data_IF_111123649714
#
_entry.id   IF_111123649714
#
_cell.length_a   1.000
_cell.length_b   1.000
_cell.length_c   1.000
_cell.angle_alpha   90.00
_cell.angle_beta   90.00
_cell.angle_gamma   90.00
#
_symmetry.space_group_name_H-M   'P 1'
#
loop_
_entity.id
_entity.type
_entity.pdbx_description
1 polymer ?
#
# COMPACT_ATOMS: atom_id res chain seq x y z
N UNK A 1 -55.11 3.77 31.96
CA UNK A 1 -55.46 3.47 33.26
C UNK A 1 -54.75 2.21 33.36
N UNK A 2 -53.30 1.81 34.07
CA UNK A 2 -53.00 0.60 34.64
C UNK A 2 -52.10 -0.39 34.14
N UNK A 3 -50.93 -0.70 34.25
CA UNK A 3 -49.54 -0.02 34.92
C UNK A 3 -48.44 -0.80 34.65
N UNK A 4 -47.15 -0.22 35.03
CA UNK A 4 -45.96 -0.45 35.61
C UNK A 4 -45.91 -1.83 36.40
N UNK A 5 -44.21 -1.86 35.67
CA UNK A 5 -43.41 -2.60 37.09
C UNK A 5 -42.60 -3.10 36.19
N UNK A 6 -41.16 -2.74 35.41
CA UNK A 6 -39.91 -2.19 36.49
C UNK A 6 -39.65 -4.28 37.37
N UNK A 7 -38.34 -4.04 36.92
CA UNK A 7 -37.55 -5.03 38.01
C UNK A 7 -36.01 -4.59 37.21
N UNK A 8 -35.18 -3.83 38.69
CA UNK A 8 -33.44 -3.85 38.50
C UNK A 8 -32.87 -4.92 39.47
N UNK A 9 -32.20 -5.38 39.42
CA UNK A 9 -31.23 -5.77 40.48
C UNK A 9 -29.82 -5.61 39.75
N UNK A 10 -28.64 -5.41 40.96
CA UNK A 10 -27.12 -4.88 40.98
C UNK A 10 -26.83 -6.10 42.21
N UNK A 11 -25.29 -5.71 41.42
CA UNK A 11 -24.00 -6.38 42.00
C UNK A 11 -23.88 -7.32 43.31
N UNK A 12 -22.73 -8.33 43.42
CA UNK A 12 -21.93 -8.33 44.75
C UNK A 12 -20.69 -9.82 44.23
N UNK A 13 -19.69 -9.20 43.45
CA UNK A 13 -18.15 -9.91 44.61
C UNK A 13 -18.31 -10.87 44.60
N UNK A 14 -16.55 -11.53 44.49
CA UNK A 14 -15.18 -12.16 44.73
C UNK A 14 -15.30 -13.62 45.83
N UNK A 15 -14.64 -14.21 45.82
CA UNK A 15 -13.30 -14.41 45.48
C UNK A 15 -12.72 -16.20 45.44
N UNK A 16 -11.55 -16.26 45.30
CA UNK A 16 -10.02 -17.46 44.43
C UNK A 16 -10.34 -18.43 44.97
N UNK A 17 -9.93 -19.03 44.40
CA UNK A 17 -8.50 -20.17 44.32
C UNK A 17 -7.59 -20.52 43.48
N UNK A 18 -6.46 -20.14 43.75
CA UNK A 18 -5.03 -20.03 42.69
C UNK A 18 -4.71 -21.74 42.06
N UNK A 19 -4.46 -21.75 41.09
CA UNK A 19 -2.99 -22.70 41.01
C UNK A 19 -2.20 -22.11 39.84
N UNK A 20 -0.94 -21.95 40.24
CA UNK A 20 0.55 -22.40 39.47
C UNK A 20 1.30 -21.65 38.75
N UNK A 21 1.87 -20.65 38.37
CA UNK A 21 3.14 -19.97 37.79
C UNK A 21 3.64 -20.79 37.15
N UNK A 22 3.81 -21.49 35.73
CA UNK A 22 5.13 -21.52 35.63
C UNK A 22 5.25 -21.09 34.04
N UNK A 23 6.71 -20.19 34.18
CA UNK A 23 7.25 -19.36 33.32
C UNK A 23 7.26 -19.98 31.76
N UNK A 24 6.97 -19.70 30.71
CA UNK A 24 7.11 -19.92 29.75
C UNK A 24 7.52 -18.21 28.81
N UNK A 25 8.99 -18.92 28.89
CA UNK A 25 10.09 -17.82 27.60
C UNK A 25 9.14 -17.64 26.53
N UNK A 26 8.66 -17.00 25.85
CA UNK A 26 8.24 -16.36 24.45
C UNK A 26 9.35 -16.70 23.88
N UNK A 27 9.77 -17.17 22.45
CA UNK A 27 10.62 -17.19 21.70
C UNK A 27 10.45 -16.13 20.98
N UNK A 28 11.50 -15.11 20.99
CA UNK A 28 11.87 -14.38 20.53
C UNK A 28 12.01 -14.16 18.78
N UNK A 29 11.12 -14.36 17.87
CA UNK A 29 11.59 -14.53 16.29
C UNK A 29 12.12 -13.58 15.86
N UNK A 30 12.73 -12.98 16.25
CA UNK A 30 13.80 -11.90 15.59
C UNK A 30 14.62 -12.16 13.98
N UNK A 31 13.66 -11.62 13.49
CA UNK A 31 13.77 -11.48 12.05
C UNK A 31 15.04 -10.47 12.17
N UNK A 32 16.15 -10.87 11.85
CA UNK A 32 17.59 -10.18 11.13
C UNK A 32 17.70 -10.88 10.23
N UNK A 33 17.97 -10.31 8.77
CA UNK A 33 18.76 -10.60 7.87
C UNK A 33 19.93 -9.41 8.16
N UNK A 34 21.30 -10.18 8.41
CA UNK A 34 22.22 -9.16 8.75
C UNK A 34 22.94 -9.31 6.87
N UNK A 35 23.03 -7.94 6.79
CA UNK A 35 24.61 -7.69 6.09
C UNK A 35 25.95 -8.06 6.73
N UNK A 36 27.07 -8.68 6.06
CA UNK A 36 28.14 -8.96 6.12
C UNK A 36 28.29 -10.33 5.80
N UNK A 37 29.08 -9.94 4.64
CA UNK A 37 29.96 -11.13 3.64
C UNK A 37 31.29 -11.77 4.16
N UNK A 38 31.49 -12.97 3.38
CA UNK A 38 32.63 -13.49 3.71
C UNK A 38 32.47 -15.22 3.51
N UNK A 39 32.82 -15.52 2.35
CA UNK A 39 33.82 -16.78 1.49
C UNK A 39 33.34 -18.36 2.35
N UNK A 40 33.20 -18.93 1.44
CA UNK A 40 33.67 -20.41 1.81
C UNK A 40 33.29 -21.76 1.95
N UNK A 41 33.07 -22.35 0.97
CA UNK A 41 33.23 -23.79 0.83
C UNK A 41 32.51 -24.56 2.21
N UNK A 42 31.53 -25.85 1.52
CA UNK A 42 31.29 -26.83 2.12
C UNK A 42 30.21 -27.62 2.09
N UNK A 43 30.17 -28.58 1.68
CA UNK A 43 29.09 -29.76 1.30
C UNK A 43 28.45 -30.15 2.53
N UNK A 44 27.21 -30.84 3.06
CA UNK A 44 26.84 -31.36 3.87
C UNK A 44 25.46 -31.49 3.92
N UNK A 45 24.57 -32.41 3.72
CA UNK A 45 23.40 -32.95 3.28
C UNK A 45 22.70 -33.30 4.89
N UNK A 46 21.73 -33.23 5.30
CA UNK A 46 21.03 -33.46 6.25
C UNK A 46 19.83 -33.12 6.35
N UNK A 47 18.87 -33.81 6.37
CA UNK A 47 17.05 -33.70 6.18
C UNK A 47 16.95 -33.77 7.55
N UNK A 48 16.14 -33.19 8.39
CA UNK A 48 14.76 -33.42 9.36
C UNK A 48 13.85 -32.65 9.40
N UNK A 49 12.99 -33.97 8.91
CA UNK A 49 11.18 -33.23 8.86
C UNK A 49 10.71 -32.21 9.99
N UNK A 50 9.99 -31.18 9.52
CA UNK A 50 9.39 -30.47 10.29
C UNK A 50 7.90 -30.27 9.61
N UNK A 51 6.68 -30.46 10.48
CA UNK A 51 5.32 -29.84 9.85
C UNK A 51 5.34 -29.27 8.18
N UNK A 52 4.95 -30.17 7.44
CA UNK A 52 4.98 -29.73 5.92
C UNK A 52 3.33 -28.77 6.05
N UNK A 53 4.04 -27.28 6.30
CA UNK A 53 3.13 -26.30 5.34
C UNK A 53 3.16 -26.93 3.69
N UNK A 54 2.01 -26.88 3.13
CA UNK A 54 2.28 -27.14 1.82
C UNK A 54 2.91 -26.41 1.04
N UNK A 55 3.52 -26.91 0.38
CA UNK A 55 4.40 -25.66 -0.23
C UNK A 55 3.85 -25.45 -1.63
N UNK A 56 3.20 -24.38 -1.25
CA UNK A 56 1.98 -23.08 -2.02
C UNK A 56 2.89 -22.21 -3.02
N UNK A 57 3.01 -21.91 -4.13
CA UNK A 57 3.33 -21.42 -4.92
C UNK A 57 2.74 -19.85 -4.10
N UNK A 58 3.97 -19.13 -3.94
CA UNK A 58 3.96 -17.45 -3.46
C UNK A 58 4.49 -16.88 -4.50
N UNK A 59 3.84 -15.82 -5.19
CA UNK A 59 4.13 -15.09 -5.55
C UNK A 59 5.07 -13.68 -5.21
N UNK A 60 6.13 -13.14 -5.78
CA UNK A 60 6.39 -12.29 -4.42
C UNK A 60 5.93 -10.48 -5.16
N UNK A 61 6.14 -10.24 -6.87
CA UNK A 61 5.47 -8.84 -7.06
C UNK A 61 5.00 -9.50 -8.37
N UNK A 62 3.95 -8.44 -9.22
CA UNK A 62 3.03 -8.65 -9.75
C UNK A 62 3.58 -7.25 -11.20
N UNK A 63 3.26 -7.51 -12.19
CA UNK A 63 2.93 -6.69 -12.76
C UNK A 63 1.83 -6.68 -14.16
N UNK A 64 1.21 -5.90 -14.97
CA UNK A 64 0.23 -6.12 -15.65
C UNK A 64 0.77 -5.21 -16.93
N UNK A 65 0.47 -6.29 -18.14
CA UNK A 65 0.17 -5.06 -19.62
C UNK A 65 -0.63 -6.44 -20.42
N UNK A 66 -1.41 -5.78 -21.33
CA UNK A 66 -2.38 -6.46 -22.47
C UNK A 66 -3.00 -7.05 -22.02
N UNK A 67 -3.78 -7.37 -20.95
CA UNK A 67 -4.65 -8.25 -20.28
C UNK A 67 -4.06 -9.34 -19.82
N UNK A 68 -2.46 -8.88 -19.83
CA UNK A 68 -1.85 -10.15 -19.12
C UNK A 68 -1.40 -9.61 -17.77
N UNK A 69 -1.29 -10.63 -16.56
CA UNK A 69 -0.55 -10.30 -15.35
C UNK A 69 0.76 -11.44 -15.17
N UNK A 70 2.10 -10.56 -14.82
CA UNK A 70 3.34 -11.22 -14.69
C UNK A 70 3.48 -11.19 -13.23
N UNK A 71 3.93 -12.56 -13.23
CA UNK A 71 3.91 -12.72 -11.64
C UNK A 71 5.36 -13.64 -11.07
N UNK A 72 6.25 -12.29 -10.39
CA UNK A 72 7.38 -13.59 -10.16
C UNK A 72 7.14 -14.49 -8.66
N UNK A 73 7.78 -15.49 -8.70
CA UNK A 73 7.55 -16.68 -7.78
C UNK A 73 9.29 -17.16 -7.27
N UNK A 74 9.43 -16.03 -5.99
CA UNK A 74 10.75 -15.66 -5.69
C UNK A 74 11.03 -17.12 -4.98
N UNK A 75 10.48 -18.13 -4.82
CA UNK A 75 11.05 -19.15 -4.22
C UNK A 75 11.23 -20.23 -5.48
N UNK A 76 10.35 -20.59 -6.28
CA UNK A 76 10.34 -21.35 -7.38
C UNK A 76 11.72 -20.93 -8.55
N UNK A 77 12.00 -19.55 -8.75
CA UNK A 77 12.98 -19.21 -9.50
C UNK A 77 12.34 -18.76 -10.48
N UNK A 78 10.96 -18.41 -11.14
CA UNK A 78 10.34 -19.01 -12.25
C UNK A 78 9.18 -17.37 -12.54
N UNK A 79 8.94 -16.81 -13.38
CA UNK A 79 7.62 -15.68 -13.97
C UNK A 79 6.82 -16.72 -14.40
N UNK A 80 5.52 -16.56 -13.73
CA UNK A 80 4.50 -16.99 -14.93
C UNK A 80 3.47 -15.93 -15.22
N UNK A 81 3.20 -16.27 -16.47
CA UNK A 81 1.94 -15.76 -16.78
C UNK A 81 0.91 -15.90 -17.00
N UNK A 82 -0.35 -15.21 -16.55
CA UNK A 82 -1.49 -15.35 -16.31
C UNK A 82 -2.51 -14.04 -16.97
N UNK A 83 -3.23 -14.91 -18.05
CA UNK A 83 -4.19 -13.95 -18.47
C UNK A 83 -5.25 -13.43 -17.93
N UNK A 84 -5.95 -12.19 -18.23
CA UNK A 84 -6.60 -11.51 -17.16
C UNK A 84 -7.76 -10.77 -18.47
N UNK A 85 -9.03 -11.65 -18.06
CA UNK A 85 -10.25 -11.30 -19.18
C UNK A 85 -11.46 -10.54 -18.89
N UNK A 86 -11.34 -10.29 -17.78
CA UNK A 86 -12.55 -9.88 -17.02
C UNK A 86 -13.49 -10.43 -16.41
N UNK A 87 -12.66 -11.17 -15.32
CA UNK A 87 -12.81 -11.91 -13.87
C UNK A 87 -11.96 -11.33 -12.65
N UNK A 88 -13.25 -11.07 -11.61
CA UNK A 88 -12.90 -10.43 -10.81
C UNK A 88 -11.88 -10.47 -9.53
N UNK A 89 -11.17 -12.50 -9.88
CA UNK A 89 -9.94 -13.13 -10.10
C UNK A 89 -9.28 -13.42 -10.59
N UNK A 90 -7.58 -13.41 -10.87
CA UNK A 90 -6.81 -13.62 -12.04
C UNK A 90 -6.18 -14.87 -11.22
N UNK A 91 -5.85 -15.78 -10.80
CA UNK A 91 -5.40 -16.76 -10.34
C UNK A 91 -6.30 -18.15 -10.00
N UNK A 92 -5.87 -18.96 -10.78
CA UNK A 92 -6.30 -20.44 -10.44
C UNK A 92 -4.68 -20.71 -11.34
N UNK A 93 -4.00 -22.11 -10.61
CA UNK A 93 -2.65 -22.62 -11.60
C UNK A 93 -3.11 -23.39 -12.72
N UNK A 94 -4.42 -23.85 -13.11
CA UNK A 94 -4.54 -23.81 -14.46
C UNK A 94 -4.78 -23.09 -15.39
N UNK A 95 -4.84 -21.42 -15.22
CA UNK A 95 -5.32 -20.69 -16.10
C UNK A 95 -3.85 -20.17 -16.91
N UNK A 96 -2.38 -20.26 -16.27
CA UNK A 96 -1.27 -20.10 -16.71
C UNK A 96 -1.16 -20.06 -18.23
N UNK A 97 -0.81 -19.55 -18.98
CA UNK A 97 -0.25 -19.60 -20.23
C UNK A 97 1.44 -19.14 -20.68
N UNK A 98 2.37 -18.69 -19.74
CA UNK A 98 3.95 -18.79 -19.74
C UNK A 98 4.01 -18.96 -18.57
N UNK A 99 5.04 -19.97 -18.86
CA UNK A 99 5.87 -20.21 -17.36
C UNK A 99 7.80 -20.27 -17.87
N UNK A 100 8.51 -19.26 -17.43
CA UNK A 100 9.53 -19.23 -17.61
C UNK A 100 10.52 -18.78 -16.59
N UNK A 101 11.77 -19.57 -16.75
CA UNK A 101 12.75 -19.60 -15.68
C UNK A 101 12.94 -20.82 -14.74
N UNK A 102 14.11 -20.66 -14.03
CA UNK A 102 14.56 -21.98 -13.09
C UNK A 102 15.93 -21.39 -12.17
N UNK A 103 16.21 -22.06 -11.25
CA UNK A 103 17.39 -21.67 -10.61
C UNK A 103 18.41 -21.95 -11.07
N UNK A 104 19.34 -20.56 -11.27
CA UNK A 104 20.77 -20.66 -11.74
C UNK A 104 20.92 -19.10 -12.38
N UNK A 105 22.60 -18.87 -12.54
CA UNK A 105 23.37 -17.64 -12.77
C UNK A 105 23.60 -17.75 -14.39
N UNK A 106 22.76 -18.43 -14.84
CA UNK A 106 22.93 -17.97 -16.17
C UNK A 106 21.99 -17.33 -17.24
N UNK A 107 21.90 -16.80 -18.41
CA UNK A 107 20.99 -16.01 -18.57
C UNK A 107 19.39 -16.91 -18.91
N UNK A 108 18.75 -16.47 -18.74
CA UNK A 108 17.06 -16.62 -18.67
C UNK A 108 16.86 -17.55 -17.28
N UNK A 109 18.14 -17.92 -16.61
CA UNK A 109 17.76 -18.13 -14.94
C UNK A 109 18.04 -17.44 -14.16
N UNK A 110 17.02 -17.63 -12.85
CA UNK A 110 17.13 -16.87 -11.52
C UNK A 110 17.33 -17.26 -10.33
N UNK A 111 18.25 -16.14 -9.47
CA UNK A 111 18.01 -16.62 -8.03
C UNK A 111 17.26 -15.42 -7.11
N UNK A 112 15.97 -15.93 -7.14
CA UNK A 112 15.36 -15.18 -6.27
C UNK A 112 14.77 -13.83 -6.93
N UNK A 113 13.85 -13.87 -8.32
CA UNK A 113 13.71 -13.15 -8.76
C UNK A 113 12.53 -12.30 -8.15
N UNK A 114 13.07 -10.92 -7.62
CA UNK A 114 11.79 -10.15 -6.62
C UNK A 114 11.09 -9.24 -7.49
N UNK A 115 11.31 -7.77 -7.92
CA UNK A 115 10.70 -6.88 -8.46
C UNK A 115 10.19 -7.58 -10.08
N UNK A 116 9.67 -7.26 -10.50
CA UNK A 116 8.55 -7.19 -12.24
C UNK A 116 8.11 -5.89 -12.32
N UNK A 117 8.34 -5.47 -13.66
CA UNK A 117 7.84 -4.55 -14.48
C UNK A 117 7.49 -5.15 -16.29
N UNK A 118 6.58 -4.33 -16.83
CA UNK A 118 6.63 -4.51 -18.13
C UNK A 118 6.06 -3.29 -19.03
N UNK A 119 6.90 -2.99 -19.68
CA UNK A 119 6.60 -1.89 -20.89
C UNK A 119 7.50 -1.80 -22.22
N UNK A 120 6.73 -1.91 -23.34
CA UNK A 120 6.96 -1.60 -24.58
C UNK A 120 7.79 -3.18 -25.41
N UNK A 121 6.36 -4.04 -25.09
CA UNK A 121 6.36 -5.18 -25.16
C UNK A 121 7.65 -6.36 -24.34
N UNK A 122 8.84 -5.38 -23.61
CA UNK A 122 9.54 -6.41 -22.80
C UNK A 122 9.10 -6.84 -21.10
N UNK A 123 9.51 -7.59 -20.76
CA UNK A 123 9.61 -7.73 -19.30
C UNK A 123 10.97 -7.62 -18.34
N UNK A 124 10.87 -6.97 -17.65
CA UNK A 124 11.94 -6.67 -16.68
C UNK A 124 11.76 -6.93 -15.54
N UNK A 125 12.95 -8.08 -15.14
CA UNK A 125 12.84 -8.34 -13.85
C UNK A 125 14.12 -8.10 -12.46
N UNK A 126 14.14 -7.89 -11.90
CA UNK A 126 15.16 -8.06 -10.99
C UNK A 126 15.79 -9.25 -10.79
N UNK A 127 16.97 -9.49 -10.86
CA UNK A 127 17.33 -10.77 -11.06
C UNK A 127 18.03 -11.53 -8.93
N UNK A 128 17.37 -10.93 -8.27
CA UNK A 128 18.15 -10.26 -6.68
C UNK A 128 19.51 -11.20 -6.15
N UNK A 129 19.07 -11.89 -6.50
CA UNK A 129 20.03 -12.37 -5.96
C UNK A 129 21.60 -13.14 -6.60
N UNK A 130 21.15 -12.76 -7.59
CA UNK A 130 22.48 -12.54 -8.85
C UNK A 130 22.91 -10.96 -9.00
N UNK A 131 22.48 -9.82 -8.42
CA UNK A 131 22.74 -8.74 -8.58
C UNK A 131 22.49 -7.83 -10.07
N UNK A 132 21.31 -8.71 -10.66
CA UNK A 132 21.21 -7.76 -12.47
C UNK A 132 20.05 -8.07 -12.42
N UNK A 133 19.72 -7.33 -14.06
CA UNK A 133 18.45 -6.80 -14.00
C UNK A 133 18.26 -8.08 -15.25
N UNK A 134 17.38 -8.57 -15.55
CA UNK A 134 17.17 -9.37 -16.52
C UNK A 134 15.79 -9.03 -18.01
N UNK A 135 16.53 -9.40 -19.06
CA UNK A 135 14.77 -8.66 -19.85
C UNK A 135 14.48 -9.79 -20.78
N UNK A 136 13.56 -9.85 -20.86
CA UNK A 136 12.74 -10.95 -21.61
C UNK A 136 11.92 -10.30 -22.61
N UNK A 137 11.02 -10.98 -23.82
CA UNK A 137 10.16 -11.02 -24.90
C UNK A 137 9.01 -11.38 -24.06
N UNK A 138 7.46 -11.08 -24.44
CA UNK A 138 6.43 -11.14 -23.89
C UNK A 138 6.40 -12.94 -23.60
N UNK A 139 6.40 -13.75 -24.59
CA UNK A 139 6.51 -15.15 -25.07
C UNK A 139 8.07 -15.56 -23.90
N UNK A 140 8.47 -14.91 -22.63
CA UNK A 140 9.53 -15.54 -21.79
C UNK A 140 11.03 -15.73 -22.27
N UNK A 141 11.41 -15.10 -23.59
CA UNK A 141 12.78 -16.00 -24.08
C UNK A 141 13.73 -14.10 -23.75
N UNK A 142 14.92 -15.03 -22.97
CA UNK A 142 15.94 -14.02 -23.01
C UNK A 142 16.11 -12.94 -24.23
N UNK A 143 16.40 -11.62 -23.33
CA UNK A 143 17.05 -10.99 -24.23
C UNK A 143 18.10 -9.78 -24.61
N UNK A 144 17.99 -9.69 -23.06
CA UNK A 144 19.34 -9.33 -22.36
C UNK A 144 19.62 -9.05 -21.06
N UNK A 145 20.91 -8.60 -20.62
CA UNK A 145 20.69 -8.65 -18.96
C UNK A 145 22.06 -7.47 -18.58
N UNK A 146 21.84 -6.76 -17.19
CA UNK A 146 22.61 -5.79 -17.29
C UNK A 146 23.13 -5.28 -15.80
N UNK A 147 24.20 -5.14 -15.53
CA UNK A 147 24.40 -4.85 -14.13
C UNK A 147 24.94 -6.52 -13.38
N UNK A 148 25.60 -6.39 -12.13
CA UNK A 148 26.44 -7.33 -11.19
C UNK A 148 26.66 -6.93 -10.11
N UNK A 149 26.73 -7.92 -9.20
CA UNK A 149 27.47 -7.34 -8.12
C UNK A 149 28.60 -5.99 -7.36
N UNK A 150 28.06 -5.15 -6.78
CA UNK A 150 28.98 -3.98 -5.89
C UNK A 150 28.21 -2.73 -5.79
N UNK A 151 28.72 -1.53 -6.03
CA UNK A 151 28.37 -0.18 -5.46
C UNK A 151 29.04 0.48 -6.10
N UNK A 152 29.82 0.05 -7.25
CA UNK A 152 29.57 0.99 -8.45
C UNK A 152 28.86 1.11 -9.76
N UNK A 153 28.42 2.49 -10.30
CA UNK A 153 27.69 2.69 -11.46
C UNK A 153 27.41 1.14 -12.50
N UNK A 154 26.13 1.42 -11.93
CA UNK A 154 25.23 0.08 -12.88
C UNK A 154 25.75 -1.39 -12.40
N UNK A 155 26.11 -1.12 -11.46
CA UNK A 155 26.33 -2.22 -10.21
C UNK A 155 25.34 -2.85 -9.24
N UNK A 156 24.61 -3.48 -8.51
CA UNK A 156 23.64 -3.69 -7.70
C UNK A 156 24.20 -4.83 -6.67
N UNK A 157 23.71 -4.81 -5.37
CA UNK A 157 23.41 -4.77 -4.20
C UNK A 157 21.99 -5.30 -3.98
N UNK A 158 21.28 -6.47 -3.80
CA UNK A 158 20.22 -6.96 -4.21
C UNK A 158 18.97 -6.15 -4.54
N UNK A 159 19.20 -5.68 -5.59
CA UNK A 159 18.02 -5.09 -6.60
C UNK A 159 16.35 -5.70 -5.83
N UNK A 160 16.11 -4.68 -5.45
CA UNK A 160 14.35 -5.28 -4.97
C UNK A 160 13.28 -4.66 -5.76
N UNK A 161 13.17 -3.98 -6.49
CA UNK A 161 11.95 -2.81 -7.42
C UNK A 161 12.62 -3.01 -8.54
N UNK A 162 11.79 -2.57 -9.22
CA UNK A 162 12.22 -2.00 -10.43
C UNK A 162 10.92 -1.27 -11.48
N UNK A 163 10.89 -0.21 -12.07
CA UNK A 163 9.71 0.25 -12.73
C UNK A 163 10.17 1.25 -13.93
N UNK A 164 9.55 1.27 -14.81
CA UNK A 164 9.53 1.94 -15.70
C UNK A 164 8.64 3.16 -16.44
N UNK A 165 9.97 3.94 -16.64
CA UNK A 165 8.46 5.67 -16.67
C UNK A 165 9.06 6.28 -17.68
N UNK A 166 8.20 7.39 -18.46
CA UNK A 166 9.43 7.75 -19.69
C UNK A 166 10.94 7.19 -20.25
N UNK A 167 10.40 6.00 -20.58
CA UNK A 167 11.60 5.29 -21.28
C UNK A 167 13.39 4.97 -20.21
N UNK A 168 12.94 5.41 -19.29
CA UNK A 168 13.89 5.24 -18.27
C UNK A 168 13.81 3.59 -17.34
N UNK A 169 14.61 2.90 -16.85
CA UNK A 169 14.56 2.10 -15.52
C UNK A 169 14.91 2.57 -14.76
N UNK A 170 14.07 2.32 -13.03
CA UNK A 170 14.83 2.94 -11.92
C UNK A 170 14.36 1.87 -11.40
N UNK A 171 15.56 1.10 -10.71
CA UNK A 171 15.85 0.13 -9.55
C UNK A 171 16.50 0.56 -8.08
N UNK A 172 15.40 -0.01 -7.51
CA UNK A 172 15.70 0.02 -6.24
C UNK A 172 16.99 -0.87 -5.69
N UNK A 173 18.28 -0.30 -5.68
CA UNK A 173 19.68 -1.05 -5.17
C UNK A 173 19.61 -1.24 -4.03
N UNK A 174 18.82 -1.91 -3.09
CA UNK A 174 18.30 -1.88 -1.28
C UNK A 174 19.25 -1.85 -0.47
N UNK A 175 20.37 -2.67 -0.57
CA UNK A 175 21.34 -2.75 0.09
C UNK A 175 22.77 -1.81 -0.09
N UNK A 176 22.43 -1.19 -0.94
CA UNK A 176 23.56 -0.31 -0.75
C UNK A 176 22.56 1.52 -0.88
N UNK A 177 21.06 1.35 -0.82
CA UNK A 177 20.75 2.59 -0.31
C UNK A 177 20.42 3.58 -1.30
N UNK A 178 19.97 2.95 -2.89
CA UNK A 178 19.61 3.77 -3.46
C UNK A 178 18.83 3.53 -4.63
N UNK A 179 18.56 4.63 -5.52
CA UNK A 179 17.14 4.22 -6.49
C UNK A 179 18.90 4.17 -7.87
N UNK A 180 18.87 3.49 -8.51
CA UNK A 180 19.62 3.89 -9.61
C UNK A 180 18.49 4.18 -10.80
N UNK A 181 19.35 5.00 -11.52
CA UNK A 181 18.55 4.95 -13.48
C UNK A 181 19.18 4.69 -14.70
N UNK A 182 18.39 3.79 -15.41
CA UNK A 182 19.11 3.32 -16.65
C UNK A 182 18.05 3.73 -17.83
N UNK A 183 18.53 4.10 -19.18
CA UNK A 183 18.03 4.06 -20.29
C UNK A 183 17.54 2.50 -20.42
N UNK A 184 16.91 2.28 -21.36
CA UNK A 184 16.15 1.20 -21.83
C UNK A 184 17.31 -0.19 -22.23
N UNK A 185 18.26 0.86 -22.77
CA UNK A 185 19.34 -0.50 -22.93
C UNK A 185 19.61 -1.02 -22.18
N UNK A 186 19.63 -0.33 -21.02
CA UNK A 186 20.46 -1.18 -19.63
C UNK A 186 21.89 0.00 -18.96
N UNK A 187 21.86 1.19 -19.91
CA UNK A 187 23.23 1.81 -19.71
C UNK A 187 22.87 2.81 -18.44
N UNK A 188 23.44 3.41 -17.68
CA UNK A 188 23.40 3.90 -16.58
C UNK A 188 23.39 5.75 -16.84
N UNK A 189 22.59 5.74 -16.20
CA UNK A 189 22.43 7.53 -16.39
C UNK A 189 22.57 8.34 -15.41
N UNK A 190 21.89 8.04 -13.90
CA UNK A 190 22.09 8.47 -13.00
C UNK A 190 21.84 7.28 -11.71
N UNK A 191 21.91 8.25 -10.41
CA UNK A 191 21.59 7.90 -9.32
C UNK A 191 21.31 8.40 -8.41
N UNK A 192 20.40 8.14 -6.77
CA UNK A 192 20.14 8.90 -6.09
C UNK A 192 20.05 8.23 -4.84
N UNK A 193 20.34 8.75 -3.73
CA UNK A 193 20.10 7.88 -2.19
C UNK A 193 21.13 7.93 -1.73
N UNK A 194 21.05 7.78 -0.51
CA UNK A 194 22.44 7.47 0.92
C UNK A 194 21.83 6.66 2.23
N UNK A 195 22.63 5.91 2.57
CA UNK A 195 21.88 5.68 3.96
C UNK A 195 21.37 6.87 4.85
N UNK A 196 21.79 8.33 4.41
CA UNK A 196 21.02 9.22 5.64
C UNK A 196 19.82 9.73 4.86
N UNK A 197 19.98 9.65 3.30
CA UNK A 197 18.65 10.43 3.16
C UNK A 197 17.44 9.36 3.16
N UNK A 198 17.83 8.03 2.98
CA UNK A 198 16.84 6.79 2.75
C UNK A 198 16.24 6.47 4.34
N UNK A 199 17.69 6.55 5.19
CA UNK A 199 17.20 5.69 6.59
C UNK A 199 17.01 4.73 6.78
N UNK A 200 16.66 3.91 6.01
CA UNK A 200 16.46 2.26 5.31
C UNK A 200 15.97 2.03 3.94
N UNK A 201 16.37 0.77 3.74
CA UNK A 201 16.64 0.10 2.28
C UNK A 201 15.29 0.36 1.36
N UNK A 202 15.31 1.44 0.40
CA UNK A 202 14.22 1.02 -0.57
C UNK A 202 13.74 0.22 -0.73
N UNK A 203 12.40 -0.45 -0.66
CA UNK A 203 11.71 -1.48 -0.77
C UNK A 203 11.15 -2.08 -2.51
N UNK A 204 9.98 -1.19 -2.53
CA UNK A 204 8.78 -1.15 -3.61
C UNK A 204 9.42 0.11 -3.52
N UNK A 205 8.77 0.40 -5.08
CA UNK A 205 8.65 1.82 -5.71
C UNK A 205 7.38 2.18 -7.39
N UNK A 206 7.00 3.54 -7.26
CA UNK A 206 6.64 3.45 -8.15
C UNK A 206 6.70 5.08 -8.60
N UNK A 207 6.96 5.67 -9.78
CA UNK A 207 6.84 6.87 -10.66
C UNK A 207 6.01 7.17 -11.75
N UNK A 208 5.06 8.03 -10.97
CA UNK A 208 4.13 8.63 -11.66
C UNK A 208 4.03 10.42 -11.50
N UNK A 209 3.81 11.02 -12.71
CA UNK A 209 4.05 12.26 -12.60
C UNK A 209 5.40 12.70 -12.24
N UNK A 210 6.33 12.26 -12.80
CA UNK A 210 7.73 12.77 -12.57
C UNK A 210 7.93 12.72 -10.81
N UNK A 211 7.19 12.17 -10.16
CA UNK A 211 7.72 11.88 -8.36
C UNK A 211 7.86 10.54 -8.37
N UNK A 212 8.91 9.69 -7.56
CA UNK A 212 9.38 8.61 -7.24
C UNK A 212 8.87 8.89 -6.04
N UNK A 213 7.72 7.64 -6.15
CA UNK A 213 7.30 7.55 -4.55
C UNK A 213 8.07 5.72 -4.00
N UNK A 214 8.57 6.41 -2.77
CA UNK A 214 9.43 4.26 -2.73
C UNK A 214 9.07 4.49 -0.95
N UNK A 215 8.84 2.93 -0.91
CA UNK A 215 8.45 2.37 0.09
C UNK A 215 9.18 2.56 1.24
N UNK A 216 9.35 2.89 2.26
CA UNK A 216 10.52 2.93 3.39
C UNK A 216 9.59 1.48 4.45
N UNK A 217 9.85 0.62 4.17
CA UNK A 217 9.44 -1.08 5.05
C UNK A 217 9.56 -0.91 5.97
N UNK A 218 10.62 -0.72 6.42
CA UNK A 218 11.58 -0.83 8.26
C UNK A 218 10.32 0.63 8.74
N UNK A 219 10.31 1.48 8.07
CA UNK A 219 10.30 2.77 8.78
C UNK A 219 8.48 2.97 8.60
N UNK A 220 7.73 2.31 8.12
CA UNK A 220 6.00 2.23 7.83
C UNK A 220 6.22 3.80 7.50
N UNK A 221 6.45 4.29 6.32
CA UNK A 221 6.21 5.37 5.81
C UNK A 221 6.72 5.25 4.30
N UNK A 222 6.03 6.15 3.58
CA UNK A 222 6.31 6.34 1.87
C UNK A 222 7.14 7.53 1.82
N UNK A 223 8.23 7.97 1.50
CA UNK A 223 8.89 8.36 1.24
C UNK A 223 9.01 9.31 -0.76
N UNK A 224 8.86 10.63 -0.80
CA UNK A 224 8.04 11.33 -2.14
C UNK A 224 9.40 11.99 -2.96
N UNK A 225 10.17 11.96 -4.42
CA UNK A 225 11.60 12.72 -4.80
C UNK A 225 10.67 13.25 -6.29
N UNK A 226 11.71 14.34 -6.60
CA UNK A 226 11.37 14.29 -7.71
C UNK A 226 12.20 13.35 -8.62
N UNK A 227 12.33 13.48 -10.01
CA UNK A 227 13.43 12.88 -10.66
C UNK A 227 14.52 13.22 -10.49
N UNK A 228 14.95 13.72 -10.24
CA UNK A 228 16.11 14.08 -9.99
C UNK A 228 16.92 13.75 -8.71
N UNK A 229 15.75 12.99 -7.88
CA UNK A 229 15.88 12.60 -6.63
C UNK A 229 16.41 13.31 -4.77
N UNK A 230 15.91 14.97 -5.50
CA UNK A 230 15.44 15.36 -4.69
C UNK A 230 14.36 15.17 -3.66
N UNK A 231 14.44 15.57 -2.30
CA UNK A 231 13.70 15.21 -1.20
C UNK A 231 12.18 16.08 -1.46
N UNK A 232 11.03 15.32 -1.43
CA UNK A 232 9.63 16.53 -1.31
C UNK A 232 9.23 16.38 0.04
N UNK A 233 8.11 15.43 0.28
CA UNK A 233 7.96 14.95 0.82
C UNK A 233 7.97 13.54 1.75
N UNK A 234 6.95 13.20 2.41
CA UNK A 234 6.94 11.78 3.11
C UNK A 234 5.58 11.66 3.97
N UNK A 235 5.16 10.12 4.10
CA UNK A 235 3.67 10.49 5.07
C UNK A 235 3.61 8.72 5.44
N UNK A 236 2.84 8.86 6.43
CA UNK A 236 2.86 7.71 6.91
C UNK A 236 3.55 7.57 8.43
N UNK A 237 3.03 6.43 9.34
CA UNK A 237 4.03 6.31 10.87
C UNK A 237 3.60 4.86 11.18
N UNK A 238 4.12 4.43 12.12
CA UNK A 238 4.41 3.19 12.41
C UNK A 238 2.47 2.84 13.11
N UNK A 239 2.01 2.29 13.25
CA UNK A 239 0.64 2.00 13.57
C UNK A 239 -0.56 1.16 13.14
N UNK A 240 -1.98 1.38 13.23
CA UNK A 240 -2.96 0.74 12.80
C UNK A 240 -4.46 1.75 12.20
N UNK A 241 -3.89 2.83 12.90
CA UNK A 241 -4.92 3.98 12.49
C UNK A 241 -5.06 4.40 10.52
N UNK A 242 -6.01 5.36 10.48
CA UNK A 242 -6.21 5.65 9.33
C UNK A 242 -4.89 6.30 8.77
N UNK A 243 -4.32 6.23 7.77
CA UNK A 243 -3.30 7.06 7.46
C UNK A 243 -2.05 6.47 8.33
N UNK A 244 -2.02 5.30 9.02
CA UNK A 244 -0.67 4.49 9.48
C UNK A 244 0.01 3.12 8.69
N UNK A 245 1.01 2.88 8.80
CA UNK A 245 1.21 1.78 8.21
C UNK A 245 1.98 0.51 9.21
N UNK A 246 1.97 -0.78 8.83
CA UNK A 246 2.55 -1.88 9.87
C UNK A 246 3.03 -2.41 8.72
N UNK A 247 4.16 -2.28 7.90
CA UNK A 247 5.10 -2.47 7.31
C UNK A 247 4.30 -2.55 5.79
N UNK A 248 4.71 -1.53 5.27
CA UNK A 248 4.02 -1.05 3.98
C UNK A 248 4.84 -2.50 2.70
N UNK A 249 3.85 -2.44 2.06
CA UNK A 249 4.25 -3.76 1.18
C UNK A 249 5.05 -2.98 -0.63
N UNK A 250 4.00 -2.50 -0.80
CA UNK A 250 4.30 -2.07 -2.17
C UNK A 250 3.07 -0.49 -2.22
N UNK A 251 3.53 0.32 -3.19
CA UNK A 251 2.66 1.22 -3.93
C UNK A 251 2.22 1.41 -5.29
N UNK A 252 1.27 1.51 -5.89
CA UNK A 252 0.91 2.21 -6.78
C UNK A 252 -0.28 3.53 -6.82
N UNK A 253 0.27 3.92 -8.19
CA UNK A 253 -0.16 5.77 -7.88
C UNK A 253 -0.48 5.71 -9.76
N UNK A 254 -1.73 6.18 -9.71
CA UNK A 254 -2.56 6.65 -11.33
C UNK A 254 -3.76 7.68 -10.71
N UNK A 255 -3.72 8.49 -11.63
CA UNK A 255 -4.94 9.73 -11.54
C UNK A 255 -5.36 10.36 -10.06
N UNK A 256 -4.01 10.52 -10.16
CA UNK A 256 -3.45 11.32 -8.64
C UNK A 256 -3.87 11.01 -7.41
N UNK A 257 -4.00 9.14 -7.42
CA UNK A 257 -4.23 8.60 -6.25
C UNK A 257 -3.27 7.44 -6.41
N UNK A 258 -2.64 7.75 -4.26
CA UNK A 258 -1.81 6.69 -4.02
C UNK A 258 -2.31 5.72 -3.12
N UNK A 259 -2.02 4.44 -3.45
CA UNK A 259 -2.57 2.84 -3.46
C UNK A 259 -1.19 2.42 -2.58
N UNK A 260 -1.39 2.04 -1.21
CA UNK A 260 -0.43 1.28 -0.11
C UNK A 260 -1.01 0.39 -0.09
N UNK A 261 -0.24 -0.78 0.09
CA UNK A 261 -0.10 -2.51 0.52
C UNK A 261 -0.06 -2.13 2.09
N UNK A 262 -0.89 -2.24 2.93
CA UNK A 262 -0.47 -1.93 4.69
C UNK A 262 -0.58 -3.41 5.00
N UNK A 263 0.72 -4.50 4.65
CA UNK A 263 0.89 -5.67 4.95
C UNK A 263 0.00 -6.24 6.43
N UNK A 264 1.06 -5.92 7.27
CA UNK A 264 0.27 -6.25 8.30
C UNK A 264 -0.59 -5.88 9.16
N UNK A 265 -1.57 -5.27 8.43
CA UNK A 265 -2.52 -4.69 8.76
C UNK A 265 -3.46 -4.69 7.62
N UNK A 266 -3.11 -5.78 6.96
CA UNK A 266 -4.09 -6.85 6.24
C UNK A 266 -5.04 -5.40 5.46
N UNK A 267 -4.95 -4.75 5.24
CA UNK A 267 -5.47 -3.47 4.10
C UNK A 267 -4.95 -3.17 2.56
N UNK A 268 -5.44 -2.39 2.25
CA UNK A 268 -5.04 -1.39 1.27
C UNK A 268 -5.59 -0.03 1.37
N UNK A 269 -4.85 0.93 1.28
CA UNK A 269 -5.24 2.47 1.67
C UNK A 269 -5.00 3.33 0.69
N UNK A 270 -5.91 3.98 0.54
CA UNK A 270 -6.00 5.21 -0.54
C UNK A 270 -5.57 6.52 -0.33
N UNK A 271 -4.63 6.88 -0.80
CA UNK A 271 -4.39 8.47 -0.52
C UNK A 271 -4.36 9.70 -1.48
N UNK A 272 -4.43 10.80 -1.25
CA UNK A 272 -4.74 11.98 -2.69
C UNK A 272 -2.73 11.88 -2.86
N UNK A 273 -2.54 12.68 -3.65
CA UNK A 273 -0.93 13.36 -4.19
C UNK A 273 -0.26 13.57 -3.28
N UNK A 274 -0.91 14.27 -1.98
CA UNK A 274 0.01 15.10 -1.40
C UNK A 274 0.61 13.65 0.29
N UNK A 275 -0.46 12.72 0.02
CA UNK A 275 -0.36 11.46 1.12
C UNK A 275 -1.56 11.81 2.24
N UNK A 276 -2.00 12.79 1.87
CA UNK A 276 -3.63 12.31 2.83
C UNK A 276 -4.59 11.47 2.23
N UNK A 277 -4.80 10.64 3.49
CA UNK A 277 -5.56 9.44 3.51
C UNK A 277 -7.00 9.72 2.87
N UNK A 278 -7.24 9.30 2.30
CA UNK A 278 -9.21 9.38 1.62
C UNK A 278 -9.63 7.77 1.77
N UNK A 279 -9.24 7.17 1.38
CA UNK A 279 -9.98 5.89 2.26
C UNK A 279 -9.40 4.66 1.65
N UNK A 280 -10.02 3.37 2.22
CA UNK A 280 -9.86 1.91 2.24
C UNK A 280 -10.15 1.17 0.74
N UNK A 281 -9.53 0.19 0.12
CA UNK A 281 -10.50 -0.67 -0.64
C UNK A 281 -10.68 -1.62 0.26
N UNK A 282 -12.40 -1.67 0.02
CA UNK A 282 -13.12 -2.28 1.03
C UNK A 282 -13.48 -3.64 0.46
N UNK A 283 -12.91 -4.46 1.04
CA UNK A 283 -13.04 -5.68 0.75
C UNK A 283 -14.69 -6.08 1.36
N UNK A 284 -15.46 -5.57 0.84
CA UNK A 284 -17.24 -5.94 0.92
C UNK A 284 -17.63 -7.43 0.34
N UNK A 285 -18.62 -7.82 1.06
CA UNK A 285 -19.17 -9.05 0.44
C UNK A 285 -18.90 -10.10 -0.49
N UNK A 286 -18.27 -9.25 -1.56
CA UNK A 286 -18.14 -9.91 -2.57
C UNK A 286 -16.52 -10.27 -3.40
N UNK A 287 -15.63 -9.84 -2.35
CA UNK A 287 -14.54 -10.04 -2.05
C UNK A 287 -14.18 -10.70 -0.78
N UNK A 288 -13.19 -11.86 -0.80
CA UNK A 288 -12.16 -12.18 0.87
C UNK A 288 -11.60 -10.99 1.24
N UNK A 289 -11.53 -10.83 2.77
CA UNK A 289 -10.43 -9.44 3.12
C UNK A 289 -9.17 -9.88 2.80
N UNK A 290 -8.78 -8.66 2.96
CA UNK A 290 -7.42 -9.23 2.44
C UNK A 290 -6.19 -9.84 3.77
N UNK A 291 -5.10 -10.72 3.52
CA UNK A 291 -4.42 -11.52 4.11
C UNK A 291 -3.03 -11.26 3.74
N UNK A 292 -2.66 -9.77 4.23
CA UNK A 292 -1.25 -9.12 4.33
C UNK A 292 -0.99 -8.96 2.72
N UNK A 293 -1.85 -7.91 1.80
CA UNK A 293 -1.76 -7.58 0.66
C UNK A 293 0.23 -7.38 0.31
N UNK A 294 0.41 -7.74 -0.61
CA UNK A 294 1.89 -7.70 -0.98
C UNK A 294 2.27 -6.95 -1.95
N UNK A 295 2.00 -7.04 -3.32
CA UNK A 295 1.81 -6.27 -4.49
C UNK A 295 1.17 -5.72 -5.27
N UNK A 296 0.95 -4.64 -5.76
CA UNK A 296 -0.11 -3.73 -6.44
C UNK A 296 0.35 -3.51 -7.88
N UNK A 297 -0.62 -3.50 -9.03
CA UNK A 297 -0.47 -3.11 -9.92
C UNK A 297 -1.52 -2.28 -10.60
N UNK A 298 -1.23 -1.37 -11.54
CA UNK A 298 -2.47 -1.21 -11.73
C UNK A 298 -2.46 -0.32 -13.38
N UNK A 299 -3.26 -1.07 -14.80
CA UNK A 299 -3.60 -1.21 -15.37
C UNK A 299 -5.19 -0.90 -16.05
N UNK A 300 -5.42 -0.16 -17.14
CA UNK A 300 -6.66 0.17 -17.67
C UNK A 300 -8.17 0.29 -16.90
N UNK A 301 -7.05 1.54 -15.61
CA UNK A 301 -8.74 1.58 -14.57
C UNK A 301 -9.02 0.84 -13.42
N UNK A 302 -8.13 -0.85 -13.26
CA UNK A 302 -8.01 -1.26 -12.61
C UNK A 302 -6.76 -1.33 -11.67
N UNK A 303 -7.12 -1.88 -10.46
CA UNK A 303 -5.99 -2.20 -9.57
C UNK A 303 -6.26 -3.76 -9.27
N UNK A 304 -5.10 -4.57 -9.51
CA UNK A 304 -4.82 -5.55 -9.01
C UNK A 304 -3.88 -5.95 -7.70
N UNK A 305 -4.66 -6.53 -6.85
CA UNK A 305 -4.39 -6.45 -5.33
C UNK A 305 -3.46 -7.64 -5.34
N UNK A 306 -2.61 -8.29 -5.42
CA UNK A 306 -1.77 -9.42 -4.79
C UNK A 306 -1.86 -9.96 -3.56
N UNK A 307 -2.77 -10.51 -2.93
CA UNK A 307 -3.00 -11.74 -1.80
C UNK A 307 -1.90 -12.95 -1.39
N UNK A 308 -0.73 -12.73 -0.83
CA UNK A 308 0.20 -13.64 -0.36
C UNK A 308 -0.69 -15.09 -0.48
N UNK A 309 -1.29 -14.76 1.19
CA UNK A 309 -1.63 -16.12 1.77
C UNK A 309 -2.75 -16.86 1.23
N UNK A 310 -4.23 -15.70 0.01
CA UNK A 310 -4.79 -16.36 -0.18
C UNK A 310 -5.16 -16.49 -1.38
N UNK A 311 -3.91 -16.64 -1.88
CA UNK A 311 -3.84 -17.08 -3.65
C UNK A 311 -4.48 -16.47 -4.17
N UNK A 312 -5.20 -15.24 -4.42
CA UNK A 312 -6.00 -15.24 -5.65
C UNK A 312 -5.10 -13.05 -5.65
N UNK A 313 -5.41 -12.96 -7.03
CA UNK A 313 -5.37 -11.64 -7.59
C UNK A 313 -6.88 -10.64 -7.41
N UNK A 314 -7.00 -10.08 -6.64
CA UNK A 314 -8.13 -9.51 -6.68
C UNK A 314 -8.27 -8.26 -7.66
N UNK A 315 -9.15 -7.63 -8.40
CA UNK A 315 -9.31 -7.06 -8.94
C UNK A 315 -10.20 -5.81 -9.04
N UNK A 316 -9.70 -4.41 -8.88
CA UNK A 316 -11.41 -3.26 -8.49
C UNK A 316 -11.30 -2.57 -9.51
N UNK A 317 -11.72 -2.20 -9.73
CA UNK A 317 -12.39 -0.74 -10.83
C UNK A 317 -12.23 0.49 -9.50
N UNK A 318 -10.76 1.35 -10.24
CA UNK A 318 -10.71 2.61 -8.98
C UNK A 318 -11.51 3.16 -9.55
N UNK A 319 -12.32 3.80 -10.80
CA UNK A 319 -13.69 4.15 -11.04
C UNK A 319 -14.83 3.80 -10.19
N UNK A 320 -15.21 2.61 -10.11
CA UNK A 320 -15.76 2.37 -8.85
C UNK A 320 -16.02 2.90 -7.51
N UNK A 321 -14.67 2.95 -7.33
CA UNK A 321 -14.10 3.40 -5.89
C UNK A 321 -14.48 4.91 -5.66
N UNK A 322 -14.39 5.78 -6.69
CA UNK A 322 -14.78 6.95 -6.55
C UNK A 322 -16.22 7.51 -7.38
N UNK A 323 -17.14 6.36 -7.57
CA UNK A 323 -18.22 6.70 -8.33
C UNK A 323 -19.17 7.71 -7.46
N UNK A 324 -19.18 8.71 -7.69
CA UNK A 324 -20.18 9.71 -7.05
C UNK A 324 -21.61 8.98 -7.15
N UNK A 325 -21.57 8.67 -6.10
CA UNK A 325 -23.12 8.97 -5.19
C UNK A 325 -23.13 9.53 -4.34
N UNK A 326 -22.39 10.88 -4.39
CA UNK A 326 -22.55 11.86 -3.39
C UNK A 326 -24.04 12.86 -4.30
N UNK A 327 -25.06 12.47 -3.89
CA UNK A 327 -25.92 13.31 -3.28
C UNK A 327 -25.69 12.94 -2.01
N UNK A 328 -25.24 14.54 -1.15
CA UNK A 328 -25.27 14.86 0.28
C UNK A 328 -26.83 14.50 0.59
N UNK A 329 -27.31 13.80 1.27
CA UNK A 329 -28.54 13.84 1.71
C UNK A 329 -29.12 14.95 2.06
N UNK A 330 -30.18 15.57 1.55
CA UNK A 330 -31.25 16.63 1.37
C UNK A 330 -31.22 17.40 3.01
N UNK A 331 -31.69 16.30 3.86
CA UNK A 331 -31.50 16.25 5.36
C UNK A 331 -29.68 17.17 5.66
N UNK A 332 -29.01 16.50 5.52
CA UNK A 332 -27.86 17.27 5.60
C UNK A 332 -27.82 19.19 5.47
N UNK A 333 -28.14 18.39 4.44
CA UNK A 333 -28.25 19.96 3.93
C UNK A 333 -29.22 21.36 4.62
N UNK A 334 -30.19 20.62 4.63
CA UNK A 334 -31.33 21.25 5.53
C UNK A 334 -30.50 21.50 6.95
N UNK A 335 -29.94 20.53 7.67
CA UNK A 335 -29.05 21.04 8.93
C UNK A 335 -28.12 21.97 9.17
N UNK A 336 -27.14 21.93 7.57
CA UNK A 336 -26.28 23.02 7.53
C UNK A 336 -26.95 24.49 7.50
N UNK A 337 -27.62 24.63 6.61
CA UNK A 337 -28.59 25.93 6.71
C UNK A 337 -29.04 26.51 8.32
N UNK A 338 -30.20 25.61 8.99
CA UNK A 338 -30.71 25.64 9.94
C UNK A 338 -29.21 25.85 11.36
N UNK A 339 -28.11 25.50 11.19
CA UNK A 339 -26.77 25.50 11.70
C UNK A 339 -26.28 26.95 11.68
N UNK A 340 -26.34 27.39 9.91
CA UNK A 340 -26.41 28.73 9.95
C UNK A 340 -26.60 29.94 10.52
N UNK A 341 -28.08 29.81 9.98
CA UNK A 341 -29.17 30.77 10.70
C UNK A 341 -29.50 31.12 12.53
N UNK A 342 -28.67 29.68 12.68
CA UNK A 342 -28.33 29.67 14.51
C UNK A 342 -29.98 29.17 14.84
N UNK A 343 -30.49 28.15 13.80
CA UNK A 343 -31.81 27.17 14.33
C UNK A 343 -31.56 26.07 15.45
N UNK A 344 -30.04 25.33 14.83
CA UNK A 344 -29.64 24.21 15.85
C UNK A 344 -28.41 24.48 16.21
N UNK A 345 -27.62 23.76 17.25
CA UNK A 345 -26.88 24.36 17.90
C UNK A 345 -25.63 23.61 18.02
N UNK A 346 -24.03 23.85 18.03
CA UNK A 346 -22.62 23.41 17.61
C UNK A 346 -23.14 21.64 17.42
N UNK A 347 -23.85 21.16 18.47
CA UNK A 347 -23.42 20.07 18.92
C UNK A 347 -24.53 19.32 17.79
N UNK A 348 -25.79 19.18 17.31
CA UNK A 348 -26.83 19.32 16.50
C UNK A 348 -26.16 19.18 15.00
N UNK A 349 -25.60 19.73 14.65
CA UNK A 349 -24.69 19.86 13.56
C UNK A 349 -23.57 18.99 13.15
N UNK A 350 -22.44 19.01 14.41
CA UNK A 350 -21.68 17.86 14.78
C UNK A 350 -22.51 16.60 14.54
N UNK A 351 -23.72 16.15 15.15
CA UNK A 351 -24.01 14.92 13.97
C UNK A 351 -24.13 14.75 12.92
N UNK A 352 -24.85 15.60 12.29
CA UNK A 352 -25.05 15.56 10.57
C UNK A 352 -22.96 14.92 9.76
N UNK A 353 -22.69 15.78 10.65
CA UNK A 353 -20.77 15.80 10.32
C UNK A 353 -20.35 14.06 10.69
N UNK A 354 -20.72 14.03 11.83
CA UNK A 354 -20.64 12.24 12.55
C UNK A 354 -21.89 11.72 11.54
N UNK A 355 -22.33 11.71 10.80
CA UNK A 355 -23.09 10.89 10.24
C UNK A 355 -22.63 10.36 8.27
N UNK A 356 -22.15 11.89 7.99
CA UNK A 356 -20.94 11.81 6.91
C UNK A 356 -19.65 10.99 6.73
N UNK A 357 -19.05 10.91 8.17
CA UNK A 357 -17.70 10.56 8.45
C UNK A 357 -17.98 8.41 8.76
N UNK A 358 -19.37 8.53 9.44
CA UNK A 358 -19.56 7.57 9.68
C UNK A 358 -20.19 6.31 8.33
N UNK A 359 -20.83 7.30 7.35
CA UNK A 359 -20.90 6.58 6.15
C UNK A 359 -19.84 6.72 5.07
N UNK A 360 -18.68 6.94 5.27
CA UNK A 360 -17.64 6.83 4.53
C UNK A 360 -17.91 7.98 3.39
N UNK A 361 -18.83 9.09 3.49
CA UNK A 361 -18.91 10.33 2.21
C UNK A 361 -17.88 11.68 2.80
N UNK A 362 -17.49 11.43 4.03
CA UNK A 362 -16.10 12.20 4.41
C UNK A 362 -15.52 11.66 4.96
N UNK A 363 -13.47 11.53 4.75
CA UNK A 363 -12.61 11.16 5.57
C UNK A 363 -11.92 12.32 6.35
N UNK A 364 -11.57 11.70 7.20
CA UNK A 364 -11.12 12.38 8.59
C UNK A 364 -9.50 11.71 8.67
N UNK A 365 -8.19 12.59 7.85
CA UNK A 365 -7.64 12.11 8.94
C UNK A 365 -7.33 12.26 10.32
N UNK A 366 -6.36 11.08 11.17
CA UNK A 366 -6.20 11.17 12.82
C UNK A 366 -5.64 12.61 13.11
N UNK A 367 -6.30 13.52 14.10
CA UNK A 367 -5.65 14.68 14.81
C UNK A 367 -4.85 14.27 15.64
N UNK A 368 -3.88 14.30 16.53
CA UNK A 368 -3.57 14.38 17.77
C UNK A 368 -4.59 15.20 18.78
N UNK A 369 -5.16 14.76 19.68
CA UNK A 369 -5.67 15.43 20.75
C UNK A 369 -4.72 16.06 21.57
N UNK A 370 -4.37 17.61 21.22
CA UNK A 370 -3.69 18.58 21.60
C UNK A 370 -4.43 19.99 22.68
N UNK A 371 -4.30 19.60 23.58
CA UNK A 371 -5.61 20.98 24.65
C UNK A 371 -6.53 21.34 23.97
N UNK A 372 -7.46 21.86 25.61
CA UNK A 372 -8.41 22.48 25.29
C UNK A 372 -8.64 23.63 24.69
N UNK A 373 -9.62 23.96 24.21
CA UNK A 373 -9.79 25.48 23.57
C UNK A 373 -11.52 25.66 22.99
N UNK A 374 -12.07 26.48 23.81
CA UNK A 374 -13.30 27.33 23.71
C UNK A 374 -14.15 26.77 22.63
N UNK A 375 -14.87 26.09 23.23
CA UNK A 375 -16.33 24.85 22.27
C UNK A 375 -17.67 26.14 21.83
N UNK A 376 -16.95 26.64 20.89
CA UNK A 376 -17.62 27.41 20.16
C UNK A 376 -16.69 27.79 18.47
N UNK A 377 -17.83 27.12 17.70
CA UNK A 377 -16.89 26.91 16.58
C UNK A 377 -17.01 28.28 15.73
N UNK A 378 -15.96 28.94 14.76
CA UNK A 378 -15.56 30.29 14.20
C UNK A 378 -17.13 30.78 13.53
N UNK A 379 -17.06 31.76 13.16
CA UNK A 379 -18.14 32.40 12.44
C UNK A 379 -18.67 31.97 10.83
N UNK A 380 -17.25 32.13 10.06
CA UNK A 380 -16.85 31.73 8.98
C UNK A 380 -17.27 30.44 8.66
N UNK A 381 -16.98 29.51 9.83
CA UNK A 381 -17.90 28.33 9.38
C UNK A 381 -19.01 28.01 8.83
N UNK A 382 -19.83 28.59 9.88
CA UNK A 382 -21.38 29.38 9.72
C UNK A 382 -21.56 29.48 8.49
N UNK A 383 -20.91 30.89 7.85
CA UNK A 383 -21.24 31.00 6.61
C UNK A 383 -20.64 29.99 5.43
N UNK A 384 -19.41 29.31 5.66
CA UNK A 384 -19.44 28.62 4.78
C UNK A 384 -20.60 27.69 4.31
N UNK A 385 -21.00 27.17 5.71
CA UNK A 385 -21.89 25.78 5.88
C UNK A 385 -23.13 26.57 4.94
N UNK A 386 -23.70 27.83 5.26
CA UNK A 386 -24.55 28.53 4.68
C UNK A 386 -24.43 28.64 3.76
N UNK A 387 -23.57 28.95 2.46
CA UNK A 387 -23.28 28.87 1.19
C UNK A 387 -23.41 27.45 0.49
N UNK A 388 -22.82 26.53 1.43
CA UNK A 388 -22.96 24.70 1.18
C UNK A 388 -24.62 24.96 0.84
N UNK A 389 -25.57 24.90 1.71
CA UNK A 389 -26.95 24.70 1.84
C UNK A 389 -27.76 25.58 0.68
N UNK A 390 -27.08 26.89 0.77
CA UNK A 390 -28.08 27.84 -0.79
C UNK A 390 -27.30 27.29 -2.06
N UNK A 391 -26.48 26.33 -2.11
CA UNK A 391 -25.78 25.80 -3.78
C UNK A 391 -24.95 26.74 -4.19
N UNK A 392 -24.58 27.37 -3.26
CA UNK A 392 -23.61 28.53 -3.70
C UNK A 392 -22.16 27.71 -3.94
N UNK A 393 -21.82 27.21 -3.04
CA UNK A 393 -20.86 26.37 -3.20
C UNK A 393 -21.62 24.51 -3.75
N UNK A 394 -20.01 24.02 -4.44
CA UNK A 394 -20.89 22.63 -4.33
C UNK A 394 -20.43 21.47 -3.27
N UNK A 395 -20.84 19.91 -3.43
CA UNK A 395 -20.23 19.21 -2.26
C UNK A 395 -18.90 19.07 -2.01
N UNK A 396 -18.43 19.00 -3.12
CA UNK A 396 -16.74 19.00 -2.73
C UNK A 396 -16.06 19.65 -2.16
N UNK A 397 -16.48 21.56 -2.74
CA UNK A 397 -16.06 22.41 -1.69
C UNK A 397 -16.17 22.39 -0.62
N UNK A 398 -17.83 21.86 -0.29
CA UNK A 398 -17.94 22.42 1.31
C UNK A 398 -17.04 20.75 2.06
N UNK A 399 -17.09 19.62 1.26
CA UNK A 399 -16.14 18.87 2.02
C UNK A 399 -15.07 18.98 2.13
N UNK A 400 -14.21 19.63 1.51
CA UNK A 400 -12.40 20.33 1.37
C UNK A 400 -12.45 21.23 2.42
N UNK A 401 -13.46 21.85 2.67
CA UNK A 401 -13.78 22.68 3.85
C UNK A 401 -13.49 22.59 5.18
N UNK A 402 -14.40 21.62 5.38
CA UNK A 402 -14.66 20.73 6.37
C UNK A 402 -13.27 20.31 6.93
N UNK A 403 -12.66 19.51 5.69
CA UNK A 403 -11.34 18.46 6.27
C UNK A 403 -10.16 19.80 6.46
N UNK A 404 -10.06 20.77 5.76
CA UNK A 404 -9.12 21.51 5.91
C UNK A 404 -9.51 21.95 7.62
N UNK A 405 -10.56 22.68 7.71
CA UNK A 405 -10.55 23.00 9.33
C UNK A 405 -10.42 21.65 10.32
N UNK A 406 -10.80 20.63 10.39
CA UNK A 406 -10.48 19.90 11.11
C UNK A 406 -8.71 19.27 11.13
N UNK A 407 -8.33 19.46 10.02
CA UNK A 407 -6.56 19.47 9.67
C UNK A 407 -6.35 20.69 10.44
N UNK A 408 -6.68 21.62 10.66
CA UNK A 408 -6.10 22.87 11.68
C UNK A 408 -6.77 22.61 13.12
N UNK A 409 -7.70 21.49 13.38
CA UNK A 409 -7.68 21.68 14.57
C UNK A 409 -8.61 22.35 15.43
N UNK A 410 -9.32 23.23 14.22
CA UNK A 410 -10.64 24.49 14.91
C UNK A 410 -11.89 23.25 14.80
N UNK A 411 -11.87 22.67 14.15
CA UNK A 411 -13.25 21.65 15.05
C UNK A 411 -12.50 19.97 15.12
N UNK A 412 -12.85 19.69 16.46
CA UNK A 412 -12.85 18.36 16.36
C UNK A 412 -13.95 17.25 16.45
N UNK A 413 -13.71 16.36 15.81
CA UNK A 413 -15.24 15.09 16.04
C UNK A 413 -15.19 13.83 16.80
#
# INVERSE_FOLDING_TARGET
MRHLLFFTIAFIILFLSALSLSAATQPQHAFAWGGGGGGGGGSGGGGSGGSGTPNIPQYYSIAASEGKIFASFLYENKIKVYPFWSSDLVYEDNNMIIEFGELGLKDGKFVHPMGIDVSDGKIFVTDSGNNRIQVFDLDGNFVSEFGSRGSADGKFDCPHDIKIYKNKIYVADSDNYRIQVFDLDGNFVSEFGSRDQFESQPYKLDVFNDKIYVVAFAKNEIKVFDLDGDFLYKFGKRGEDVGEFRSPSDIAVSGEKIFVADRNNSRVQIFDINGNFLTMLDSNAAYEEFDRPHSLVILDDKIFVGDRFRFHIQVFEISDLFSVETSIPDWIKNNAAWWADGSIDDASFLEGISYLIQNNIIVIPPTDAGAESSGTVPEWVKNTAGWWANETIDDGTFVNAIQYLIQEGLIRV
#
